data_IF_602927755164
#
_entry.id   IF_602927755164
#
_cell.length_a   1.000
_cell.length_b   1.000
_cell.length_c   1.000
_cell.angle_alpha   90.00
_cell.angle_beta   90.00
_cell.angle_gamma   90.00
#
_symmetry.space_group_name_H-M   'P 1'
#
loop_
_entity.id
_entity.type
_entity.pdbx_description
1 polymer ?
#
# COMPACT_ATOMS: atom_id res chain seq x y z
N UNK A 1 -7.38 -8.32 -0.67
CA UNK A 1 -7.70 -9.32 0.58
C UNK A 1 -8.38 -8.37 1.59
N UNK A 2 -9.33 -9.23 2.36
CA UNK A 2 -10.14 -8.44 3.05
C UNK A 2 -9.59 -8.69 4.76
N UNK A 3 -9.17 -8.17 4.97
CA UNK A 3 -8.54 -8.02 6.80
C UNK A 3 -9.95 -7.94 7.26
N UNK A 4 -10.13 -8.74 8.64
CA UNK A 4 -11.23 -8.82 9.62
C UNK A 4 -11.18 -7.80 11.03
N UNK A 5 -11.66 -7.47 11.41
CA UNK A 5 -11.97 -6.61 12.34
C UNK A 5 -12.77 -7.72 13.31
N UNK A 6 -12.62 -8.47 14.82
CA UNK A 6 -13.75 -9.17 15.14
C UNK A 6 -13.92 -8.23 16.15
N UNK A 7 -15.21 -7.90 16.36
CA UNK A 7 -15.77 -7.08 17.25
C UNK A 7 -15.76 -7.08 18.96
N UNK A 8 -15.70 -8.78 18.81
CA UNK A 8 -15.33 -9.12 20.47
C UNK A 8 -13.95 -9.49 20.95
N UNK A 9 -12.89 -8.81 19.89
CA UNK A 9 -11.53 -8.46 20.50
C UNK A 9 -11.61 -6.60 20.94
N UNK A 10 -10.74 -6.27 21.85
CA UNK A 10 -10.16 -4.83 22.07
C UNK A 10 -9.51 -4.65 20.42
N UNK A 11 -10.36 -3.50 20.30
CA UNK A 11 -10.46 -2.56 19.03
C UNK A 11 -8.62 -2.30 18.58
N UNK A 12 -8.01 -1.74 19.73
CA UNK A 12 -6.66 -1.26 19.36
C UNK A 12 -5.64 -2.52 19.50
N UNK A 13 -5.93 -3.72 19.86
CA UNK A 13 -5.55 -5.07 19.65
C UNK A 13 -5.23 -5.51 17.94
N UNK A 14 -6.96 -5.62 18.12
CA UNK A 14 -7.17 -5.45 16.17
C UNK A 14 -7.01 -4.90 14.80
N UNK A 15 -6.49 -3.61 15.55
CA UNK A 15 -6.03 -2.82 14.62
C UNK A 15 -4.51 -2.93 14.44
N UNK A 16 -3.64 -3.35 15.59
CA UNK A 16 -2.35 -3.11 15.71
C UNK A 16 -2.22 -4.46 14.65
N UNK A 17 -2.89 -6.12 15.06
CA UNK A 17 -2.53 -7.13 14.53
C UNK A 17 -2.70 -6.76 12.92
N UNK A 18 -3.88 -6.21 12.60
CA UNK A 18 -4.15 -5.92 10.86
C UNK A 18 -2.80 -5.16 10.21
N UNK A 19 -2.74 -3.89 11.09
CA UNK A 19 -1.10 -3.61 10.91
C UNK A 19 0.03 -3.55 10.58
N UNK A 20 0.42 -4.72 11.43
CA UNK A 20 1.67 -5.65 11.31
C UNK A 20 1.89 -6.82 10.43
N UNK A 21 0.62 -7.30 10.05
CA UNK A 21 0.67 -8.28 9.29
C UNK A 21 0.34 -7.34 7.86
N UNK A 22 -0.11 -6.68 7.50
CA UNK A 22 -0.28 -5.68 6.14
C UNK A 22 1.27 -4.92 5.80
N UNK A 23 2.21 -4.42 7.06
CA UNK A 23 3.34 -4.20 7.33
C UNK A 23 4.17 -5.24 6.76
N UNK A 24 4.48 -6.62 7.42
CA UNK A 24 4.69 -7.38 7.31
C UNK A 24 4.97 -8.29 5.72
N UNK A 25 3.73 -8.32 5.06
CA UNK A 25 2.91 -7.83 3.78
C UNK A 25 4.31 -7.20 2.76
N UNK A 26 4.31 -6.13 3.32
CA UNK A 26 4.84 -4.73 2.22
C UNK A 26 6.26 -5.70 2.60
N UNK A 27 6.68 -5.73 3.30
CA UNK A 27 8.11 -5.82 3.76
C UNK A 27 8.54 -7.48 3.11
N UNK A 28 7.98 -8.51 2.93
CA UNK A 28 7.90 -9.52 2.17
C UNK A 28 7.87 -9.08 0.67
N UNK A 29 7.10 -7.84 0.04
CA UNK A 29 7.02 -7.86 -0.96
C UNK A 29 7.88 -6.49 -1.66
N UNK A 30 8.23 -6.06 -0.99
CA UNK A 30 9.65 -5.51 -1.35
C UNK A 30 10.97 -6.07 -0.99
N UNK A 31 11.12 -6.79 -0.62
CA UNK A 31 12.49 -7.78 -0.61
C UNK A 31 12.32 -8.78 -2.01
N UNK A 32 11.19 -9.48 -2.41
CA UNK A 32 10.40 -10.07 -3.90
C UNK A 32 10.59 -8.80 -5.07
N UNK A 33 10.52 -7.95 -4.70
CA UNK A 33 11.00 -6.84 -5.62
C UNK A 33 12.72 -6.29 -6.46
N UNK A 34 13.93 -7.27 -5.57
CA UNK A 34 14.87 -7.55 -5.69
C UNK A 34 14.92 -8.27 -7.29
N UNK A 35 14.29 -9.39 -7.19
CA UNK A 35 14.22 -10.53 -8.05
C UNK A 35 13.13 -10.04 -9.37
N UNK A 36 11.80 -9.71 -9.15
CA UNK A 36 11.16 -9.12 -9.61
C UNK A 36 10.07 -7.48 -9.29
N UNK A 37 10.74 -6.77 -9.44
CA UNK A 37 10.53 -5.56 -9.01
C UNK A 37 9.01 -5.29 -9.63
N UNK A 38 8.68 -5.23 -10.67
CA UNK A 38 7.14 -4.56 -11.19
C UNK A 38 6.13 -4.97 -10.07
N UNK A 39 6.05 -6.23 -10.35
CA UNK A 39 4.75 -6.74 -9.83
C UNK A 39 5.02 -6.78 -7.96
N UNK A 40 6.10 -6.92 -7.77
CA UNK A 40 6.23 -7.04 -6.15
C UNK A 40 5.92 -5.79 -5.06
N UNK A 41 6.73 -4.45 -6.36
CA UNK A 41 6.77 -2.77 -6.02
C UNK A 41 4.93 -2.82 -6.13
N UNK A 42 3.86 -3.52 -6.88
CA UNK A 42 2.40 -2.85 -6.98
C UNK A 42 1.67 -3.80 -5.81
N UNK A 43 2.47 -4.94 -5.34
CA UNK A 43 1.95 -5.70 -4.60
C UNK A 43 2.25 -4.75 -2.56
N UNK A 44 3.55 -4.32 -2.78
CA UNK A 44 3.95 -3.84 -2.10
C UNK A 44 2.90 -2.33 -1.46
N UNK A 45 2.76 -1.72 -2.48
CA UNK A 45 2.25 -0.22 -2.63
C UNK A 45 0.49 -0.48 -2.05
N UNK A 46 0.29 -2.21 -2.37
CA UNK A 46 -1.43 -2.16 -2.45
C UNK A 46 -1.71 -2.52 -0.46
N UNK A 47 -0.29 -3.26 0.35
CA UNK A 47 -0.29 -3.24 1.34
C UNK A 47 -0.03 -2.02 1.90
N UNK A 48 0.41 -1.09 1.42
CA UNK A 48 1.00 0.22 2.05
C UNK A 48 -0.81 0.83 2.26
N UNK A 49 -1.27 1.01 0.89
CA UNK A 49 -3.13 1.01 1.11
C UNK A 49 -3.81 0.57 1.56
N UNK A 50 -3.73 -0.71 2.20
CA UNK A 50 -4.65 -1.01 2.79
C UNK A 50 -4.35 -0.31 4.30
N UNK A 51 -2.92 -0.62 5.24
CA UNK A 51 -2.55 -0.31 6.05
C UNK A 51 -3.29 1.32 6.63
N UNK A 52 -3.40 2.14 5.15
CA UNK A 52 -3.84 3.64 5.41
C UNK A 52 -5.35 3.65 5.34
N UNK A 53 -5.76 3.08 4.77
CA UNK A 53 -7.03 2.37 4.73
C UNK A 53 -7.57 1.99 6.33
N UNK A 54 -6.97 1.36 6.96
CA UNK A 54 -7.10 0.70 8.39
C UNK A 54 -6.93 2.03 9.14
N UNK A 55 -6.13 2.66 9.15
CA UNK A 55 -5.90 4.05 10.11
C UNK A 55 -7.06 5.16 10.01
N UNK A 56 -7.82 4.93 8.65
CA UNK A 56 -8.35 6.11 8.51
C UNK A 56 -10.11 5.54 8.72
N UNK A 57 -9.90 4.24 9.17
CA UNK A 57 -10.96 3.46 9.75
C UNK A 57 -11.10 4.23 11.50
N UNK A 58 -10.11 3.81 11.57
CA UNK A 58 -10.46 4.44 13.41
C UNK A 58 -9.75 5.79 13.78
N UNK A 59 -9.71 6.48 12.95
CA UNK A 59 -9.17 8.25 12.85
C UNK A 59 -9.92 8.82 14.11
N UNK A 60 -10.82 9.01 14.19
CA UNK A 60 -11.82 9.11 15.53
C UNK A 60 -11.07 8.90 16.70
N UNK A 61 -10.47 7.29 17.04
CA UNK A 61 -9.73 6.98 18.64
C UNK A 61 -8.45 8.00 18.62
N UNK A 62 -7.64 7.97 17.91
CA UNK A 62 -6.44 9.08 17.84
C UNK A 62 -6.09 9.90 16.48
N UNK A 63 -6.56 10.84 15.99
CA UNK A 63 -6.48 11.60 14.64
C UNK A 63 -5.11 11.82 14.91
N UNK A 64 -4.08 12.73 15.61
CA UNK A 64 -3.09 13.05 15.25
C UNK A 64 -2.20 11.95 15.07
N UNK A 65 -2.45 10.61 15.99
CA UNK A 65 -1.38 9.77 15.17
C UNK A 65 -2.10 9.10 14.19
N UNK A 66 -2.77 8.72 13.91
CA UNK A 66 -3.56 8.42 12.23
C UNK A 66 -3.07 9.05 11.62
N UNK A 67 -3.08 10.84 11.29
CA UNK A 67 -2.39 11.22 10.52
C UNK A 67 -1.24 11.57 10.06
N UNK A 68 -0.09 11.32 11.57
CA UNK A 68 1.09 11.53 11.17
C UNK A 68 1.44 9.70 10.43
N UNK A 69 0.76 8.34 11.06
CA UNK A 69 1.35 7.61 10.50
C UNK A 69 0.94 7.06 8.95
N UNK A 70 -0.90 7.85 8.53
CA UNK A 70 -0.90 7.61 7.46
C UNK A 70 -0.04 8.41 6.23
N UNK A 71 0.02 10.02 6.83
CA UNK A 71 1.57 10.37 6.26
C UNK A 71 2.37 9.86 5.48
N UNK A 72 3.27 9.15 7.07
CA UNK A 72 3.93 8.28 7.10
C UNK A 72 4.50 7.30 5.81
N UNK A 73 3.05 6.57 5.81
CA UNK A 73 3.19 5.27 4.63
C UNK A 73 2.43 5.80 3.50
N UNK A 74 1.92 7.22 3.31
CA UNK A 74 1.99 8.08 2.08
C UNK A 74 3.02 8.00 1.14
N UNK A 75 4.13 8.66 2.35
CA UNK A 75 5.39 9.11 1.68
C UNK A 75 6.59 8.12 1.06
N UNK A 76 6.36 7.07 1.87
CA UNK A 76 7.07 5.27 1.79
C UNK A 76 6.74 4.92 0.63
N UNK A 77 4.91 4.81 0.12
CA UNK A 77 4.76 4.53 -1.19
C UNK A 77 4.48 5.35 -2.62
N UNK A 78 4.85 6.35 -2.00
CA UNK A 78 5.23 7.87 -2.86
C UNK A 78 6.69 7.11 -3.34
N UNK A 79 8.09 6.89 -2.48
CA UNK A 79 9.05 6.20 -2.59
C UNK A 79 9.41 5.40 -3.64
N UNK A 80 8.46 4.55 -3.21
CA UNK A 80 7.93 3.06 -4.02
C UNK A 80 7.26 3.44 -5.59
N UNK A 81 7.22 4.45 -6.04
CA UNK A 81 6.39 4.81 -7.12
C UNK A 81 7.34 5.66 -8.66
N UNK A 82 8.94 5.23 -8.40
CA UNK A 82 10.19 5.68 -8.77
C UNK A 82 9.88 5.11 -10.52
N UNK A 83 10.95 5.34 -11.58
CA UNK A 83 11.20 5.49 -12.86
C UNK A 83 9.57 5.11 -13.57
N UNK A 84 9.39 4.07 -13.59
CA UNK A 84 8.17 2.96 -14.62
C UNK A 84 7.00 3.84 -14.35
N UNK A 85 6.76 5.32 -13.33
CA UNK A 85 5.75 5.61 -14.24
C UNK A 85 5.76 6.37 -15.60
N UNK A 86 7.05 6.72 -15.34
CA UNK A 86 7.46 7.39 -17.31
C UNK A 86 7.58 6.08 -18.02
N UNK A 87 7.66 5.10 -17.39
CA UNK A 87 7.94 4.40 -18.48
C UNK A 87 6.56 3.25 -18.73
N UNK A 88 5.57 3.32 -17.89
CA UNK A 88 4.36 2.96 -17.74
C UNK A 88 3.36 3.89 -19.12
N UNK A 89 3.20 5.05 -18.48
CA UNK A 89 3.00 5.97 -19.34
C UNK A 89 3.56 5.90 -21.47
N UNK A 90 4.53 5.91 -21.27
CA UNK A 90 5.32 5.53 -22.74
C UNK A 90 4.59 4.48 -23.46
N UNK A 91 4.75 2.90 -22.26
CA UNK A 91 4.01 1.90 -23.18
C UNK A 91 2.25 1.76 -22.89
N UNK A 92 1.75 2.65 -22.18
CA UNK A 92 0.54 3.29 -22.56
C UNK A 92 0.05 3.89 -23.99
N UNK A 93 0.94 4.88 -24.27
CA UNK A 93 1.15 5.54 -25.48
C UNK A 93 1.17 4.67 -26.66
N UNK A 94 2.49 3.94 -26.32
CA UNK A 94 2.76 3.00 -27.68
C UNK A 94 1.67 1.74 -28.15
N UNK A 95 0.98 1.90 -27.05
CA UNK A 95 -0.59 0.85 -26.87
C UNK A 95 -0.88 1.21 -27.72
N UNK A 96 -1.49 2.55 -27.55
CA UNK A 96 -2.80 3.42 -28.15
C UNK A 96 -2.51 3.69 -29.57
N UNK A 97 -1.34 3.73 -30.17
CA UNK A 97 -0.92 4.26 -31.09
C UNK A 97 -0.98 3.21 -32.18
N UNK A 98 -0.34 2.15 -31.42
CA UNK A 98 -0.47 0.78 -32.13
C UNK A 98 -2.07 0.03 -32.58
N UNK A 99 -3.10 0.72 -31.15
CA UNK A 99 -4.48 -0.05 -31.41
C UNK A 99 -5.21 1.30 -32.36
N UNK A 100 -4.70 2.34 -32.92
CA UNK A 100 -5.42 2.92 -33.38
C UNK A 100 -4.09 4.12 -34.50
N UNK A 101 -4.21 2.94 -35.43
CA UNK A 101 -2.69 3.59 -36.78
C UNK A 101 -3.53 4.80 -37.80
#
# INVERSE_FOLDING_TARGET
>A
MSFRIDPRLPLTGEVRRILAEEIGKALHHLDAARSRPEQALHKCRKRLKSARALLRLVRSGDETFCETENQCYRNVAGLLAGPREATALIETIDRLAASFP
#
